data_IF_288452705918
#
_entry.id   IF_288452705918
#
_cell.length_a   1.000
_cell.length_b   1.000
_cell.length_c   1.000
_cell.angle_alpha   90.00
_cell.angle_beta   90.00
_cell.angle_gamma   90.00
#
_symmetry.space_group_name_H-M   'P 1'
#
loop_
_entity.id
_entity.type
_entity.pdbx_description
1 polymer ?
#
# COMPACT_ATOMS: atom_id res chain seq x y z
N UNK A 1 -57.41 -17.44 13.44
CA UNK A 1 -55.42 -17.67 12.59
C UNK A 1 -54.73 -16.30 12.53
N UNK A 2 -53.53 -16.51 13.30
CA UNK A 2 -52.65 -15.10 13.11
C UNK A 2 -51.70 -15.33 12.46
N UNK A 3 -51.79 -15.06 11.22
CA UNK A 3 -50.62 -15.18 10.36
C UNK A 3 -49.39 -14.73 11.05
N UNK A 4 -48.09 -15.26 11.66
CA UNK A 4 -46.66 -14.72 11.79
C UNK A 4 -45.95 -14.77 10.76
N UNK A 5 -45.83 -13.42 10.09
CA UNK A 5 -44.42 -13.25 9.30
C UNK A 5 -43.24 -13.39 9.67
N UNK A 6 -42.56 -14.46 9.74
CA UNK A 6 -40.97 -14.40 9.95
C UNK A 6 -40.64 -13.64 9.06
N UNK A 7 -39.81 -12.57 9.49
CA UNK A 7 -39.18 -11.73 8.89
C UNK A 7 -37.48 -12.27 8.94
N UNK A 8 -37.29 -12.60 7.70
CA UNK A 8 -35.89 -13.13 7.56
C UNK A 8 -34.81 -12.38 7.79
N UNK A 9 -34.12 -11.93 8.59
CA UNK A 9 -32.88 -10.90 8.57
C UNK A 9 -31.72 -12.02 7.41
N UNK A 10 -31.94 -11.93 6.60
CA UNK A 10 -30.35 -12.28 5.44
C UNK A 10 -29.42 -10.94 6.19
N UNK A 11 -28.52 -12.09 6.95
CA UNK A 11 -27.23 -10.87 7.26
C UNK A 11 -26.76 -10.30 5.57
N UNK A 12 -26.50 -9.52 5.55
CA UNK A 12 -25.82 -8.97 4.50
C UNK A 12 -24.54 -9.55 4.73
N UNK A 13 -24.17 -10.59 3.83
CA UNK A 13 -22.74 -10.69 4.02
C UNK A 13 -22.10 -9.56 3.30
N UNK A 14 -20.61 -9.52 4.30
CA UNK A 14 -19.59 -8.55 4.29
C UNK A 14 -19.28 -8.41 2.61
N UNK A 15 -19.84 -8.00 1.31
CA UNK A 15 -19.34 -7.66 0.62
C UNK A 15 -17.90 -7.51 0.08
N UNK A 16 -17.40 -8.55 -0.09
CA UNK A 16 -15.63 -8.32 -0.34
C UNK A 16 -15.00 -9.56 -0.27
N UNK A 17 -14.11 -9.95 -0.81
CA UNK A 17 -12.87 -11.25 -1.43
C UNK A 17 -12.63 -11.18 0.50
N UNK A 18 -12.45 -12.35 0.96
CA UNK A 18 -11.96 -13.14 1.89
C UNK A 18 -10.62 -13.45 1.89
N UNK A 19 -9.59 -12.00 2.85
CA UNK A 19 -8.71 -11.61 2.48
C UNK A 19 -7.56 -13.13 3.90
N UNK A 20 -8.55 -13.74 4.09
CA UNK A 20 -7.65 -14.80 5.87
C UNK A 20 -6.53 -15.70 5.24
N UNK A 21 -6.34 -15.90 4.32
CA UNK A 21 -5.39 -16.42 3.69
C UNK A 21 -3.79 -15.56 3.87
N UNK A 22 -4.06 -14.49 2.44
CA UNK A 22 -3.25 -13.57 2.83
C UNK A 22 -2.86 -13.00 4.40
N UNK A 23 -3.75 -12.37 5.35
CA UNK A 23 -3.49 -11.78 6.36
C UNK A 23 -3.19 -13.04 7.04
N UNK A 24 -3.06 -14.39 7.36
CA UNK A 24 -2.21 -15.70 8.09
C UNK A 24 -1.10 -15.27 7.63
N UNK A 25 -0.45 -15.10 5.81
CA UNK A 25 0.76 -15.00 5.79
C UNK A 25 1.76 -13.76 5.63
N UNK A 26 0.80 -12.74 5.84
CA UNK A 26 1.45 -11.55 6.71
C UNK A 26 1.93 -11.78 8.07
N UNK A 27 1.10 -12.21 9.06
CA UNK A 27 1.39 -12.52 10.25
C UNK A 27 2.49 -13.02 10.49
N UNK A 28 2.54 -14.28 9.72
CA UNK A 28 3.77 -15.08 9.97
C UNK A 28 5.23 -14.79 9.34
N UNK A 29 4.96 -14.00 8.68
CA UNK A 29 6.18 -13.59 7.46
C UNK A 29 6.49 -12.27 7.55
N UNK A 30 5.88 -11.19 8.23
CA UNK A 30 6.26 -10.02 8.17
C UNK A 30 6.72 -9.17 9.03
N UNK A 31 7.72 -8.94 9.50
CA UNK A 31 8.37 -8.02 10.86
C UNK A 31 8.26 -6.75 11.02
N UNK A 32 7.65 -6.62 11.97
CA UNK A 32 7.54 -5.22 12.32
C UNK A 32 8.77 -4.30 13.09
N UNK A 33 8.92 -3.30 12.42
CA UNK A 33 10.40 -2.64 13.05
C UNK A 33 9.71 -0.74 13.36
N UNK A 34 10.74 -0.39 13.95
CA UNK A 34 10.14 0.97 15.23
C UNK A 34 9.02 1.17 15.03
N UNK A 35 8.03 0.24 15.95
CA UNK A 35 6.42 0.29 16.42
C UNK A 35 6.04 0.43 15.34
N UNK A 36 5.86 -0.30 14.02
CA UNK A 36 4.94 -0.36 12.57
C UNK A 36 5.50 0.72 11.92
N UNK A 37 6.35 1.67 11.98
CA UNK A 37 7.28 2.82 11.03
C UNK A 37 7.56 1.63 9.56
N UNK A 38 8.18 0.66 9.74
CA UNK A 38 8.67 0.22 8.94
C UNK A 38 8.71 -1.23 8.92
N UNK A 39 8.71 -2.52 7.63
CA UNK A 39 8.66 -3.92 8.30
C UNK A 39 9.74 -4.11 7.22
N UNK A 40 10.02 -5.41 7.57
CA UNK A 40 11.13 -6.50 7.12
C UNK A 40 10.15 -7.51 6.45
N UNK A 41 10.33 -8.10 5.55
CA UNK A 41 9.76 -9.39 5.01
C UNK A 41 10.86 -10.42 5.06
N UNK A 42 9.67 -11.75 5.73
CA UNK A 42 10.77 -12.99 5.47
C UNK A 42 10.54 -13.98 4.29
N UNK A 43 11.69 -13.80 3.60
CA UNK A 43 11.13 -14.12 2.35
C UNK A 43 11.71 -15.92 1.69
N UNK A 44 12.41 -15.67 2.67
CA UNK A 44 12.77 -17.47 3.13
C UNK A 44 11.38 -18.15 3.63
N UNK A 45 11.04 -17.29 4.70
CA UNK A 45 9.19 -18.48 5.03
C UNK A 45 8.40 -18.37 3.83
N UNK A 46 7.88 -16.68 3.21
CA UNK A 46 7.19 -17.10 1.80
C UNK A 46 7.55 -17.95 1.04
N UNK A 47 9.03 -18.73 0.59
CA UNK A 47 9.17 -19.05 -0.50
C UNK A 47 9.43 -20.54 0.63
N UNK A 48 8.83 -20.99 2.08
CA UNK A 48 8.69 -22.22 2.24
C UNK A 48 7.22 -22.07 2.30
N UNK A 49 6.46 -21.03 2.51
CA UNK A 49 4.36 -21.14 2.07
C UNK A 49 4.32 -21.27 0.95
N UNK A 50 5.36 -20.89 0.11
CA UNK A 50 4.85 -20.36 -1.22
C UNK A 50 3.62 -20.96 -2.02
N UNK A 51 3.21 -22.41 -1.81
CA UNK A 51 1.86 -22.96 -2.18
C UNK A 51 1.07 -22.77 -1.67
N UNK A 52 0.89 -21.91 -0.44
CA UNK A 52 -0.58 -21.30 0.41
C UNK A 52 -0.31 -19.82 -0.35
N UNK A 53 0.35 -19.01 -0.48
CA UNK A 53 0.88 -17.91 -1.48
C UNK A 53 0.04 -17.64 -2.84
N UNK A 54 0.23 -19.22 -3.50
CA UNK A 54 -0.05 -19.72 -4.57
C UNK A 54 -1.50 -19.90 -4.59
N UNK A 55 -2.46 -20.34 -3.80
CA UNK A 55 -3.61 -20.84 -3.56
C UNK A 55 -4.14 -19.72 -3.26
N UNK A 56 -4.17 -18.03 -2.31
CA UNK A 56 -4.36 -17.27 -2.44
C UNK A 56 -4.76 -16.92 -3.58
N UNK A 57 -3.59 -16.33 -4.41
CA UNK A 57 -3.43 -16.06 -5.66
C UNK A 57 -4.23 -15.94 -6.61
N UNK A 58 -4.57 -17.56 -6.71
CA UNK A 58 -5.63 -18.11 -7.85
C UNK A 58 -6.66 -17.94 -7.24
N UNK A 59 -7.18 -17.98 -6.15
CA UNK A 59 -8.65 -17.37 -5.49
C UNK A 59 -8.72 -15.75 -6.14
N UNK A 60 -7.21 -14.87 -5.42
CA UNK A 60 -7.84 -13.72 -6.25
C UNK A 60 -8.07 -13.67 -7.83
N UNK A 61 -7.38 -14.14 -8.59
CA UNK A 61 -7.22 -14.83 -9.80
C UNK A 61 -8.79 -15.01 -10.71
N UNK A 62 -9.16 -15.82 -9.50
CA UNK A 62 -10.76 -16.08 -10.36
C UNK A 62 -11.77 -15.21 -10.05
N UNK A 63 -11.50 -14.36 -9.47
CA UNK A 63 -12.68 -12.89 -9.36
C UNK A 63 -12.94 -12.21 -10.29
N UNK A 64 -14.21 -12.37 -10.64
CA UNK A 64 -14.74 -11.37 -11.90
C UNK A 64 -15.08 -10.58 -12.11
N UNK A 65 -14.67 -9.83 -12.99
CA UNK A 65 -15.01 -8.75 -12.95
C UNK A 65 -16.59 -7.84 -12.63
N UNK A 66 -17.18 -8.73 -12.96
CA UNK A 66 -19.03 -8.60 -12.33
C UNK A 66 -19.25 -9.07 -11.44
N UNK A 67 -18.42 -9.96 -10.10
CA UNK A 67 -18.28 -9.43 -9.10
C UNK A 67 -17.53 -8.86 -8.44
N UNK A 68 -16.29 -8.27 -8.43
CA UNK A 68 -15.71 -7.33 -8.11
C UNK A 68 -16.37 -6.09 -8.06
N UNK A 69 -17.62 -5.45 -9.51
CA UNK A 69 -17.83 -4.44 -9.57
C UNK A 69 -19.03 -4.40 -8.61
N UNK A 70 -20.02 -5.28 -7.72
CA UNK A 70 -20.65 -5.67 -6.90
C UNK A 70 -20.79 -5.07 -5.77
N UNK A 71 -19.11 -5.25 -5.16
CA UNK A 71 -18.94 -4.93 -3.89
C UNK A 71 -18.37 -3.50 -3.79
N UNK A 72 -18.73 -3.33 -1.91
CA UNK A 72 -18.80 -1.82 -2.06
C UNK A 72 -17.46 -0.97 -2.26
N UNK A 73 -16.90 0.30 -2.31
CA UNK A 73 -15.95 0.35 -2.81
C UNK A 73 -14.57 0.54 -2.27
N UNK A 74 -14.75 0.68 -0.57
CA UNK A 74 -13.45 0.51 0.25
C UNK A 74 -13.34 -1.25 0.10
N UNK A 75 -14.13 -2.44 -0.21
CA UNK A 75 -13.90 -3.29 -0.73
C UNK A 75 -13.51 -3.83 -2.06
N UNK A 76 -13.59 -3.62 -3.12
CA UNK A 76 -12.69 -3.20 -3.81
C UNK A 76 -11.67 -2.33 -3.92
N UNK A 77 -11.37 -1.48 -3.31
CA UNK A 77 -10.09 -1.25 -2.95
C UNK A 77 -9.32 -1.76 -1.68
N UNK A 78 -9.26 -2.40 -1.31
CA UNK A 78 -8.79 -3.52 0.07
C UNK A 78 -8.49 -4.63 -0.96
N UNK A 79 -8.88 -5.16 -1.65
CA UNK A 79 -8.53 -6.59 -2.89
C UNK A 79 -7.78 -5.91 -3.67
N UNK A 80 -7.34 -4.37 -4.10
CA UNK A 80 -6.50 -4.16 -5.29
C UNK A 80 -5.45 -3.69 -4.60
N UNK A 81 -5.32 -3.45 -3.25
CA UNK A 81 -4.11 -3.35 -2.35
C UNK A 81 -3.58 -4.38 -1.94
N UNK A 82 -4.51 -5.76 -1.86
CA UNK A 82 -3.92 -6.64 -1.10
C UNK A 82 -3.37 -7.57 -2.23
N UNK A 83 -3.81 -7.59 -3.58
CA UNK A 83 -3.22 -8.44 -4.80
C UNK A 83 -2.09 -7.76 -5.53
N UNK A 84 -2.23 -6.14 -5.33
CA UNK A 84 -1.16 -6.08 -5.58
C UNK A 84 0.49 -6.20 -4.42
N UNK A 85 -0.14 -6.25 -3.32
CA UNK A 85 1.25 -6.36 -2.54
C UNK A 85 1.32 -7.84 -2.50
N UNK A 86 0.80 -8.95 -2.23
CA UNK A 86 0.84 -10.39 -2.37
C UNK A 86 1.72 -10.65 -4.07
N UNK A 87 1.11 -10.48 -5.05
CA UNK A 87 1.55 -9.92 -6.67
C UNK A 87 2.94 -9.57 -6.69
N UNK A 88 3.14 -8.98 -5.52
CA UNK A 88 4.96 -8.41 -5.63
C UNK A 88 5.58 -9.28 -5.03
N UNK A 89 5.03 -9.62 -3.70
CA UNK A 89 5.88 -10.90 -3.24
C UNK A 89 6.35 -11.95 -4.09
N UNK A 90 5.09 -12.65 -4.31
CA UNK A 90 5.18 -13.60 -5.37
C UNK A 90 6.37 -13.21 -6.74
N UNK A 91 5.98 -11.87 -7.15
CA UNK A 91 7.49 -11.86 -8.23
C UNK A 91 8.88 -11.67 -7.63
N UNK A 92 8.70 -11.10 -6.40
CA UNK A 92 10.12 -11.40 -5.64
C UNK A 92 10.59 -12.93 -5.45
N UNK A 93 10.26 -13.76 -5.02
CA UNK A 93 9.83 -15.27 -5.03
C UNK A 93 10.22 -15.71 -6.14
N UNK A 94 10.32 -15.30 -7.26
CA UNK A 94 10.67 -15.62 -8.46
C UNK A 94 11.92 -16.02 -9.12
N UNK A 95 12.77 -14.91 -8.35
CA UNK A 95 14.30 -14.87 -8.23
C UNK A 95 14.95 -14.94 -6.90
N UNK A 96 14.10 -14.75 -5.68
CA UNK A 96 14.76 -15.42 -4.65
C UNK A 96 15.45 -16.60 -3.89
N UNK A 97 16.60 -16.80 -3.67
CA UNK A 97 17.24 -15.52 -2.91
C UNK A 97 18.23 -14.84 -3.94
N UNK A 98 18.56 -14.89 -4.70
CA UNK A 98 19.59 -14.26 -5.67
C UNK A 98 18.41 -12.43 -6.44
N UNK A 99 18.19 -11.52 -5.62
CA UNK A 99 17.70 -10.71 -5.96
C UNK A 99 18.01 -9.85 -4.59
N UNK A 100 18.52 -8.53 -4.90
CA UNK A 100 19.02 -7.61 -4.14
C UNK A 100 18.03 -6.66 -4.31
N UNK A 101 17.45 -6.05 -5.25
CA UNK A 101 16.17 -4.85 -5.63
C UNK A 101 15.22 -5.82 -6.32
N UNK A 102 13.95 -5.20 -6.31
CA UNK A 102 12.64 -5.30 -7.28
C UNK A 102 13.30 -5.01 -8.78
N UNK A 103 14.04 -3.89 -8.67
CA UNK A 103 14.89 -3.50 -10.24
C UNK A 103 15.78 -4.58 -10.88
N UNK A 104 16.02 -5.31 -10.03
CA UNK A 104 16.53 -6.35 -10.85
C UNK A 104 16.01 -7.42 -11.47
N UNK A 105 14.71 -7.15 -11.57
CA UNK A 105 13.28 -8.24 -11.84
C UNK A 105 13.54 -7.69 -13.45
N UNK A 106 13.72 -6.49 -13.89
CA UNK A 106 13.52 -6.09 -14.81
C UNK A 106 14.30 -5.89 -16.16
N UNK A 107 14.37 -5.21 -17.23
CA UNK A 107 15.63 -5.36 -18.31
C UNK A 107 15.35 -3.55 -18.38
N UNK A 108 16.99 -3.18 -18.97
CA UNK A 108 16.90 -2.06 -19.43
C UNK A 108 16.46 -1.47 -20.32
N UNK A 109 15.67 -1.73 -20.50
CA UNK A 109 13.76 -1.55 -21.73
C UNK A 109 12.93 -1.58 -20.77
N UNK A 110 12.54 -2.63 -19.90
CA UNK A 110 11.34 -2.67 -19.34
C UNK A 110 11.60 -3.35 -17.83
N UNK A 111 10.88 -1.86 -17.24
CA UNK A 111 10.58 -2.06 -15.86
C UNK A 111 10.00 -3.16 -15.57
N UNK A 112 9.98 -3.99 -14.07
CA UNK A 112 9.35 -5.19 -13.47
C UNK A 112 8.17 -4.68 -13.15
N UNK A 113 7.55 -3.77 -13.10
CA UNK A 113 6.60 -2.95 -12.92
C UNK A 113 5.62 -3.47 -14.11
N UNK A 114 6.05 -3.27 -14.96
CA UNK A 114 5.22 -3.49 -16.52
C UNK A 114 5.29 -4.58 -16.82
N UNK A 115 6.16 -5.58 -15.99
CA UNK A 115 5.61 -7.10 -16.45
C UNK A 115 4.43 -7.58 -16.44
N UNK A 116 3.70 -7.83 -17.30
CA UNK A 116 2.45 -8.71 -17.38
C UNK A 116 2.58 -9.98 -16.83
N UNK A 117 2.11 -10.39 -15.35
CA UNK A 117 2.01 -11.67 -15.13
C UNK A 117 1.20 -12.21 -14.33
N UNK A 118 -0.27 -10.97 -14.06
CA UNK A 118 -0.81 -11.25 -13.01
C UNK A 118 -2.45 -11.44 -13.40
N UNK A 119 -2.80 -12.24 -13.70
CA UNK A 119 -4.47 -13.15 -13.70
C UNK A 119 -5.19 -12.29 -13.15
N UNK A 120 -5.97 -10.78 -13.17
CA UNK A 120 -6.95 -10.19 -12.39
C UNK A 120 -8.11 -9.49 -13.12
N UNK A 121 -8.87 -9.76 -13.03
CA UNK A 121 -10.37 -9.23 -12.93
C UNK A 121 -10.52 -10.06 -15.03
N UNK A 122 -10.03 -10.89 -15.19
CA UNK A 122 -10.58 -11.61 -16.63
C UNK A 122 -9.57 -11.23 -17.56
N UNK A 123 -8.22 -9.96 -16.74
CA UNK A 123 -6.82 -10.09 -17.74
C UNK A 123 -5.88 -10.17 -17.25
N UNK A 124 -4.80 -10.50 -18.35
CA UNK A 124 -3.79 -10.94 -17.57
C UNK A 124 -3.11 -8.72 -17.63
N UNK A 125 -2.33 -8.61 -16.14
CA UNK A 125 -1.99 -7.32 -15.84
C UNK A 125 -1.02 -7.47 -15.54
N UNK A 126 -0.22 -5.93 -14.94
CA UNK A 126 0.97 -6.00 -14.78
C UNK A 126 0.91 -5.26 -12.92
N UNK A 127 2.29 -5.11 -12.04
CA UNK A 127 1.70 -4.32 -11.03
C UNK A 127 1.38 -2.69 -11.80
N UNK A 128 2.07 -1.88 -12.50
CA UNK A 128 1.80 -0.80 -12.72
C UNK A 128 0.28 -0.51 -12.97
N UNK A 129 -0.11 -1.70 -13.84
CA UNK A 129 -1.99 -1.86 -14.69
C UNK A 129 -2.98 -1.52 -13.03
N UNK A 130 -2.40 -2.67 -12.36
CA UNK A 130 -3.10 -2.55 -11.09
C UNK A 130 -3.03 -0.94 -10.69
N UNK A 131 -1.78 -0.65 -9.50
CA UNK A 131 -1.97 0.85 -8.95
C UNK A 131 -2.36 2.06 -9.98
N UNK A 132 -2.04 2.17 -11.22
CA UNK A 132 -1.83 3.21 -12.04
C UNK A 132 -3.10 3.30 -12.57
N UNK A 133 -3.68 1.95 -13.00
CA UNK A 133 -5.01 1.71 -14.27
C UNK A 133 -6.17 1.72 -12.96
N UNK A 134 -6.16 0.68 -12.19
CA UNK A 134 -7.38 0.10 -11.94
C UNK A 134 -7.31 1.05 -10.53
N UNK A 135 -6.03 1.63 -9.56
CA UNK A 135 -6.59 2.30 -8.66
C UNK A 135 -6.53 3.78 -8.58
N UNK A 136 -5.39 3.85 -9.12
CA UNK A 136 -5.27 6.05 -9.37
C UNK A 136 -6.45 6.40 -11.02
N UNK A 137 -6.47 5.45 -11.92
CA UNK A 137 -6.45 5.74 -13.11
C UNK A 137 -7.87 5.72 -12.96
N UNK A 138 -8.80 5.14 -12.80
CA UNK A 138 -10.31 4.75 -12.88
C UNK A 138 -11.55 5.48 -12.46
N UNK A 139 -10.98 6.62 -11.57
CA UNK A 139 -11.70 7.76 -11.02
C UNK A 139 -12.34 7.32 -10.02
N UNK A 140 -12.46 6.07 -9.32
CA UNK A 140 -12.80 5.39 -8.19
C UNK A 140 -12.65 5.59 -6.94
N UNK A 141 -11.32 5.71 -6.84
CA UNK A 141 -10.97 6.10 -5.29
C UNK A 141 -9.90 7.52 -5.56
N UNK A 142 -10.43 8.63 -5.11
CA UNK A 142 -9.68 9.75 -4.76
C UNK A 142 -8.94 9.54 -3.58
N UNK A 143 -8.13 8.62 -3.28
CA UNK A 143 -7.38 8.10 -1.77
C UNK A 143 -6.13 8.54 -2.31
N UNK A 144 -5.16 9.42 -1.58
CA UNK A 144 -3.60 9.60 -1.95
C UNK A 144 -3.02 8.52 -0.76
N UNK A 145 -3.50 8.35 0.09
CA UNK A 145 -2.81 7.21 1.23
C UNK A 145 -2.82 6.13 0.55
N UNK A 146 -2.95 5.70 -0.79
CA UNK A 146 -2.83 4.27 -1.39
C UNK A 146 -1.58 3.88 -1.38
N UNK A 147 -0.80 5.01 -1.53
CA UNK A 147 0.82 5.36 -1.93
C UNK A 147 1.56 5.04 -0.58
N UNK A 148 0.85 4.72 0.77
CA UNK A 148 1.72 4.31 2.40
C UNK A 148 0.85 2.83 1.96
N UNK A 149 -0.08 2.54 1.40
CA UNK A 149 -0.33 1.09 1.73
C UNK A 149 0.07 -0.10 0.50
N UNK A 150 0.24 0.03 -0.80
CA UNK A 150 1.50 -0.74 -1.23
C UNK A 150 2.56 -0.79 -1.22
N UNK A 151 3.33 -1.57 -1.21
CA UNK A 151 4.38 -1.84 -1.14
C UNK A 151 5.30 -2.70 -2.28
N UNK A 152 6.09 -2.36 -2.71
CA UNK A 152 7.33 -2.29 -3.88
C UNK A 152 8.20 -2.92 -3.39
N UNK A 153 8.62 -3.89 -2.83
CA UNK A 153 9.73 -4.72 -2.11
C UNK A 153 10.85 -3.61 -1.73
N UNK A 154 11.09 -2.85 -1.49
CA UNK A 154 11.78 -1.92 -1.13
C UNK A 154 12.14 -1.20 0.08
N UNK A 155 13.23 -0.81 0.87
CA UNK A 155 13.38 -0.05 2.33
C UNK A 155 13.13 1.10 2.32
N UNK A 156 12.91 1.21 1.54
CA UNK A 156 12.45 3.25 1.07
C UNK A 156 10.97 2.86 0.69
N UNK A 157 10.25 1.80 0.80
CA UNK A 157 8.67 1.40 0.54
C UNK A 157 8.24 2.08 2.07
N UNK A 158 6.46 2.35 2.07
CA UNK A 158 6.04 2.64 3.33
C UNK A 158 5.56 1.02 4.14
N UNK A 159 5.67 0.61 4.87
CA UNK A 159 5.65 -0.97 5.59
C UNK A 159 4.27 -1.72 4.94
N UNK A 160 5.01 -2.93 4.88
CA UNK A 160 4.02 -3.83 4.35
C UNK A 160 3.43 -4.19 5.62
N UNK A 161 1.98 -3.97 5.62
CA UNK A 161 1.41 -4.49 6.99
C UNK A 161 1.39 -5.92 7.44
N UNK A 162 1.37 -6.68 8.85
CA UNK A 162 1.38 -7.31 9.18
C UNK A 162 -0.02 -7.82 9.16
N UNK A 163 -0.91 -7.36 8.45
CA UNK A 163 -2.22 -7.95 8.21
C UNK A 163 -2.69 -7.31 6.60
N UNK A 164 -4.05 -8.23 6.01
CA UNK A 164 -4.40 -7.85 5.48
C UNK A 164 -5.13 -6.32 5.28
N UNK A 165 -5.31 -5.75 4.17
CA UNK A 165 -6.16 -4.59 3.95
C UNK A 165 -8.20 -5.37 4.15
N UNK A 166 -8.68 -4.77 4.84
CA UNK A 166 -10.52 -5.27 4.21
C UNK A 166 -10.98 -3.88 4.56
N UNK A 167 -12.02 -4.28 3.59
CA UNK A 167 -13.40 -2.96 3.43
C UNK A 167 -13.75 -2.48 4.68
N UNK A 168 -14.37 -3.23 5.67
CA UNK A 168 -15.14 -2.68 6.80
C UNK A 168 -13.63 -1.60 7.68
N UNK A 169 -12.40 -1.95 7.36
CA UNK A 169 -11.57 -1.31 8.04
C UNK A 169 -10.79 -0.65 7.47
N UNK A 170 -10.51 -0.61 6.23
CA UNK A 170 -10.32 0.49 5.19
C UNK A 170 -9.86 1.75 5.51
N UNK A 171 -10.70 2.62 6.19
CA UNK A 171 -10.22 3.95 6.36
C UNK A 171 -9.09 3.74 7.57
N UNK A 172 -9.48 2.88 8.52
CA UNK A 172 -8.70 3.19 9.79
C UNK A 172 -7.27 2.41 9.44
N UNK A 173 -7.17 1.84 8.43
CA UNK A 173 -5.83 0.91 8.39
C UNK A 173 -5.44 1.82 7.32
N UNK A 174 -5.33 2.67 6.34
CA UNK A 174 -4.83 3.79 5.38
C UNK A 174 -4.68 4.92 6.53
N UNK A 175 -5.63 5.41 7.28
CA UNK A 175 -4.89 6.21 8.02
C UNK A 175 -3.70 5.66 9.32
N UNK A 176 -3.99 4.89 9.73
CA UNK A 176 -2.66 3.83 10.36
C UNK A 176 -1.35 3.95 9.42
N UNK A 177 -1.49 3.51 8.27
CA UNK A 177 -0.08 3.34 7.69
C UNK A 177 0.24 4.68 7.00
N UNK A 178 -0.54 5.76 6.57
CA UNK A 178 -0.61 7.31 6.92
C UNK A 178 0.44 7.59 7.94
N UNK A 179 -0.24 7.62 9.18
CA UNK A 179 0.46 7.96 10.31
C UNK A 179 2.06 7.32 10.37
N UNK A 180 1.80 6.10 10.16
CA UNK A 180 3.43 5.33 10.50
C UNK A 180 4.60 5.68 9.80
N UNK A 181 4.55 5.68 8.06
CA UNK A 181 5.03 6.28 6.96
C UNK A 181 5.44 7.85 7.46
N UNK A 182 4.38 8.71 8.07
CA UNK A 182 4.74 9.98 7.97
C UNK A 182 5.78 10.45 9.43
N UNK A 183 5.53 9.52 10.63
CA UNK A 183 6.13 9.60 11.49
C UNK A 183 7.53 8.78 11.48
N UNK A 184 8.24 8.41 10.54
CA UNK A 184 9.44 7.79 10.18
C UNK A 184 10.27 8.69 9.96
N UNK A 185 11.11 9.24 10.98
CA UNK A 185 12.02 10.29 10.45
C UNK A 185 13.75 9.60 9.51
N UNK A 186 13.52 8.30 9.27
CA UNK A 186 14.54 8.60 8.52
C UNK A 186 13.73 8.53 6.95
N UNK A 187 12.65 8.80 6.46
CA UNK A 187 12.32 9.35 5.94
C UNK A 187 11.25 10.66 5.17
N UNK A 188 11.04 11.05 6.38
CA UNK A 188 10.08 12.41 6.72
C UNK A 188 11.01 13.01 7.81
N UNK A 189 11.43 14.36 7.66
CA UNK A 189 11.97 15.22 8.82
C UNK A 189 12.13 16.83 8.33
N UNK A 190 12.03 17.05 9.66
CA UNK A 190 12.22 18.71 9.55
C UNK A 190 13.79 19.00 9.61
N UNK A 191 14.47 19.24 8.52
CA UNK A 191 16.04 19.81 8.91
C UNK A 191 15.72 21.41 9.09
N UNK A 192 16.14 22.25 9.86
CA UNK A 192 16.28 23.31 10.31
C UNK A 192 15.12 24.19 9.65
N UNK A 193 14.82 24.83 8.46
CA UNK A 193 13.78 25.31 7.82
C UNK A 193 13.48 24.63 6.42
N UNK A 194 14.06 23.45 6.20
CA UNK A 194 13.53 22.79 5.38
C UNK A 194 13.12 21.08 5.72
N UNK A 195 11.70 20.46 4.98
CA UNK A 195 10.89 19.83 5.45
C UNK A 195 12.00 19.10 4.27
N UNK A 196 11.82 17.76 4.60
CA UNK A 196 12.77 16.62 3.88
C UNK A 196 11.62 15.34 3.85
N UNK A 197 11.44 15.31 2.94
CA UNK A 197 10.14 14.17 2.87
C UNK A 197 11.11 13.00 1.75
N UNK A 198 9.93 12.01 1.54
CA UNK A 198 10.57 10.75 0.84
C UNK A 198 10.01 11.19 -0.40
N UNK A 199 10.66 10.12 -1.94
CA UNK A 199 10.87 10.72 -2.74
C UNK A 199 8.94 10.38 -3.62
N UNK A 200 8.66 9.16 -2.46
CA UNK A 200 7.47 8.73 -2.94
C UNK A 200 5.95 10.21 -3.51
N UNK A 201 6.55 11.04 -2.32
CA UNK A 201 6.20 12.83 -2.62
C UNK A 201 6.47 13.48 -3.85
N UNK A 202 7.26 13.11 -4.48
CA UNK A 202 7.93 13.64 -5.64
C UNK A 202 7.32 12.81 -6.81
N UNK A 203 7.32 11.62 -6.39
CA UNK A 203 6.58 10.74 -7.84
C UNK A 203 5.27 10.79 -7.82
N UNK A 204 4.38 10.71 -6.89
CA UNK A 204 3.18 11.16 -6.96
C UNK A 204 2.37 12.16 -6.30
N UNK A 205 2.83 13.07 -6.76
CA UNK A 205 2.76 14.71 -6.12
C UNK A 205 1.43 15.70 -6.51
N UNK A 206 1.04 14.73 -7.67
CA UNK A 206 -0.16 15.38 -8.31
C UNK A 206 -1.80 14.42 -7.45
N UNK A 207 -1.45 13.15 -7.01
CA UNK A 207 -2.64 12.75 -6.01
C UNK A 207 -2.86 13.21 -4.46
N UNK A 208 -1.45 13.89 -4.31
CA UNK A 208 -1.65 14.27 -3.01
C UNK A 208 -1.77 15.93 -2.96
N UNK A 209 -2.19 16.93 -3.77
CA UNK A 209 -2.77 18.03 -4.70
C UNK A 209 -3.83 18.05 -4.84
N UNK A 210 -4.91 17.21 -5.22
CA UNK A 210 -6.07 16.71 -5.54
C UNK A 210 -7.31 17.36 -4.76
N UNK A 211 -7.30 17.99 -3.19
CA UNK A 211 -8.19 18.44 -2.66
C UNK A 211 -8.57 17.20 -1.76
N UNK A 212 -7.61 16.50 -1.50
CA UNK A 212 -8.34 15.65 -0.22
C UNK A 212 -8.24 15.55 1.03
N UNK A 213 -9.42 16.08 1.72
CA UNK A 213 -9.53 16.97 3.22
C UNK A 213 -9.41 18.30 2.87
N UNK A 214 -8.97 18.69 1.97
CA UNK A 214 -9.24 20.45 1.46
C UNK A 214 -7.50 20.75 0.87
N UNK A 215 -6.39 19.44 0.84
CA UNK A 215 -5.27 20.07 0.38
C UNK A 215 -5.00 19.98 -1.19
N UNK A 216 -4.84 21.07 -1.61
CA UNK A 216 -4.92 21.65 -2.85
C UNK A 216 -3.48 21.78 -3.22
N UNK A 217 -2.15 21.52 -2.36
CA UNK A 217 -0.96 21.41 -2.67
C UNK A 217 -0.21 20.42 -1.74
N UNK A 218 0.99 20.08 -2.30
CA UNK A 218 2.05 18.89 -0.90
C UNK A 218 1.76 19.16 0.20
N UNK A 219 2.23 20.92 0.62
CA UNK A 219 2.09 21.61 1.52
C UNK A 219 1.25 21.44 2.52
N UNK A 220 0.18 21.56 1.67
CA UNK A 220 -1.07 21.84 2.66
C UNK A 220 -1.64 19.98 2.75
N UNK A 221 -1.41 18.96 1.82
CA UNK A 221 -1.50 17.87 2.59
C UNK A 221 -0.22 17.27 3.51
N UNK A 222 0.27 17.87 3.75
CA UNK A 222 1.55 17.52 4.81
C UNK A 222 1.51 17.98 5.95
N UNK A 223 0.53 18.99 6.21
CA UNK A 223 0.33 19.74 6.85
C UNK A 223 -0.94 19.39 7.87
N UNK A 224 -1.44 18.73 7.08
CA UNK A 224 -3.14 17.74 7.58
C UNK A 224 -2.21 16.74 8.70
N UNK A 225 -1.13 16.57 8.13
CA UNK A 225 -0.26 15.07 9.41
C UNK A 225 0.74 16.02 9.86
N UNK A 226 0.65 17.55 10.65
CA UNK A 226 1.91 17.57 11.59
C UNK A 226 2.10 17.47 12.70
N UNK A 227 1.42 16.67 13.40
CA UNK A 227 1.69 15.67 14.33
C UNK A 227 2.64 14.50 13.92
N UNK A 228 2.46 13.73 13.28
CA UNK A 228 3.14 12.38 13.20
C UNK A 228 4.70 13.00 11.99
N UNK A 229 4.49 14.53 11.21
CA UNK A 229 5.97 14.91 11.37
C UNK A 229 6.71 15.71 12.15
N UNK A 230 5.82 15.92 13.47
CA UNK A 230 6.75 16.37 14.57
C UNK A 230 6.98 18.08 14.42
N UNK A 231 5.35 18.27 13.64
CA UNK A 231 5.83 20.15 13.33
C UNK A 231 4.54 20.70 14.13
N UNK A 232 4.67 21.24 15.15
CA UNK A 232 3.73 22.35 15.91
C UNK A 232 3.06 23.03 14.95
N UNK A 233 2.24 23.82 14.96
CA UNK A 233 0.63 24.59 14.47
C UNK A 233 1.44 25.77 13.69
N UNK A 234 2.94 26.73 14.14
CA UNK A 234 3.15 27.65 13.72
C UNK A 234 4.62 26.64 12.62
N UNK A 235 5.08 26.19 12.42
CA UNK A 235 5.90 25.92 11.71
C UNK A 235 5.27 25.05 10.46
N UNK A 236 3.95 24.38 10.70
CA UNK A 236 2.68 23.96 9.88
C UNK A 236 2.12 24.76 9.24
N UNK A 237 1.68 26.33 9.71
CA UNK A 237 1.40 27.14 8.91
C UNK A 237 2.53 27.95 8.22
N UNK A 238 3.39 28.21 8.37
CA UNK A 238 4.65 28.39 7.94
C UNK A 238 4.95 27.32 6.48
N UNK A 239 4.68 26.20 6.71
CA UNK A 239 4.48 25.10 5.11
C UNK A 239 3.79 25.67 4.69
N UNK A 240 2.17 25.89 4.84
CA UNK A 240 1.68 25.84 4.07
C UNK A 240 1.73 27.38 3.49
N UNK A 241 2.30 28.55 3.70
CA UNK A 241 2.57 29.20 3.41
C UNK A 241 4.04 29.72 2.56
N UNK A 242 4.54 28.15 2.51
CA UNK A 242 6.52 28.68 1.48
C UNK A 242 7.11 28.93 2.40
N UNK A 243 6.95 29.28 3.15
CA UNK A 243 8.52 29.72 3.85
C UNK A 243 8.82 28.73 4.38
N UNK A 244 8.78 27.68 4.44
CA UNK A 244 9.40 25.75 4.70
C UNK A 244 9.76 25.44 3.55
N UNK A 245 11.43 25.56 3.09
CA UNK A 245 11.23 24.57 2.12
C UNK A 245 10.90 22.77 1.82
N UNK A 246 10.72 22.48 0.73
CA UNK A 246 10.18 21.06 1.11
C UNK A 246 11.32 20.04 -0.06
N UNK A 247 11.98 19.25 0.16
CA UNK A 247 13.37 18.52 -0.61
C UNK A 247 12.80 17.00 -0.48
N UNK A 248 13.26 16.58 -1.21
CA UNK A 248 13.02 14.77 -1.79
C UNK A 248 14.00 13.97 -1.18
N UNK A 249 14.02 13.38 -0.24
CA UNK A 249 15.34 12.05 -0.08
C UNK A 249 15.48 11.07 -1.01
N UNK A 250 16.81 10.44 -1.05
CA UNK A 250 17.14 9.58 -2.17
C UNK A 250 16.18 8.15 -1.41
N UNK A 251 15.76 7.03 -2.63
CA UNK A 251 14.54 6.47 -2.04
C UNK A 251 15.78 5.51 -2.31
N UNK A 252 15.72 4.25 -1.01
CA UNK A 252 16.19 2.67 -1.06
C UNK A 252 15.93 2.05 -1.34
N UNK A 253 16.37 1.49 -2.35
CA UNK A 253 15.93 0.31 -3.80
C UNK A 253 15.83 -0.91 -3.14
N UNK A 254 17.52 -1.45 -2.18
CA UNK A 254 17.31 -2.19 -1.52
C UNK A 254 16.59 -2.95 -0.99
N UNK A 255 16.19 -4.52 -1.06
CA UNK A 255 15.15 -5.37 -0.78
C UNK A 255 15.28 -5.28 0.72
N UNK A 256 13.42 -4.59 0.83
CA UNK A 256 13.20 -5.09 2.62
C UNK A 256 12.97 -6.10 3.21
N UNK A 257 14.17 -7.54 2.94
CA UNK A 257 14.28 -8.85 3.29
C UNK A 257 14.50 -8.60 4.46
N UNK A 258 14.17 -9.76 5.63
CA UNK A 258 14.72 -9.72 6.89
C UNK A 258 16.50 -9.66 6.92
N UNK A 259 16.75 -9.32 8.04
CA UNK A 259 17.90 -8.43 8.53
C UNK A 259 18.65 -7.33 7.54
N UNK A 260 17.99 -6.61 6.30
CA UNK A 260 18.45 -5.53 5.69
C UNK A 260 18.81 -4.57 6.41
N UNK A 261 17.93 -4.16 7.24
CA UNK A 261 17.63 -2.83 8.01
C UNK A 261 19.25 -2.81 9.10
N UNK A 262 19.92 -3.77 9.23
CA UNK A 262 21.13 -3.95 10.16
C UNK A 262 22.17 -3.25 9.84
N UNK A 263 22.26 -2.83 8.57
CA UNK A 263 23.66 -1.90 8.24
C UNK A 263 23.61 -0.23 8.16
#
# INVERSE_FOLDING_TARGET
MALLLVLQWTSAQADGFDQSAWDALLKKHVISLRSGQATEVDYAGFAADRSQLKQYLASVSAVTTAEFDRWERQAQLAFLINAYNAFTVELILTAYPDVASIKDLGTLLRSPWKKRFIPLLGETRSLDDIEHGLIRGSGRYAEPRIHFAVNCASIGCPALRTEAFAGDRLEAQLEDAANAFLSDRTRNRLDANTLRVSSIFKWYRRDFEKGWHGANSLAAFLALYRAQLGLDEGTAGRLKAGKIGIEFLDYDWRLNAKGSGKS
#
